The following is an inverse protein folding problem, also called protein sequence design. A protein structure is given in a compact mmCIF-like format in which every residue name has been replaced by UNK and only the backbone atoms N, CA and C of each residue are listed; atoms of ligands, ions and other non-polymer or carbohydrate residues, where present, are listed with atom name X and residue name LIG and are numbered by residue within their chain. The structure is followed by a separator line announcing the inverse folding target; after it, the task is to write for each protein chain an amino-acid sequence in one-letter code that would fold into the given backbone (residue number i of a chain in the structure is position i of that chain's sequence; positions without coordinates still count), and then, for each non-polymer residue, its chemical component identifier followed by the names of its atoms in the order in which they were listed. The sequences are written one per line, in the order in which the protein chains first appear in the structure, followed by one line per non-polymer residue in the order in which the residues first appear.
data_IF_165175289221
#
_entry.id   IF_165175289221
#
_cell.length_a   1.000
_cell.length_b   1.000
_cell.length_c   1.000
_cell.angle_alpha   90.00
_cell.angle_beta   90.00
_cell.angle_gamma   90.00
#
_symmetry.space_group_name_H-M   'P 1'
#
loop_
_entity.id
_entity.type
_entity.pdbx_description
1 polymer ?
#
# COMPACT_ATOMS: atom_id res chain seq x y z
N UNK A 1 10.10 9.91 5.08
CA UNK A 1 8.55 9.38 4.29
C UNK A 1 8.47 9.16 3.51
N UNK A 2 7.85 8.54 3.06
CA UNK A 2 7.76 7.71 1.25
C UNK A 2 6.42 7.61 0.82
N UNK A 3 6.03 8.34 0.19
CA UNK A 3 4.41 7.99 -0.59
C UNK A 3 4.71 7.23 -1.35
N UNK A 4 3.75 6.41 -1.18
CA UNK A 4 3.62 5.45 -2.43
C UNK A 4 2.53 5.37 -2.83
N UNK A 5 2.07 5.03 -3.89
CA UNK A 5 0.81 5.16 -5.10
C UNK A 5 0.64 3.93 -5.52
N UNK A 6 -0.77 3.13 -5.15
CA UNK A 6 -1.38 1.97 -5.81
C UNK A 6 -2.39 2.74 -6.54
N UNK A 7 -2.50 1.87 -7.87
CA UNK A 7 -3.51 2.23 -8.89
C UNK A 7 -4.81 1.58 -8.59
N UNK A 8 -4.94 1.30 -7.53
CA UNK A 8 -6.80 0.80 -6.54
C UNK A 8 -6.84 1.83 -6.06
N UNK A 9 -8.06 1.88 -6.40
CA UNK A 9 -9.07 3.66 -5.72
C UNK A 9 -10.10 2.88 -5.08
N UNK A 10 -10.65 3.84 -4.60
CA UNK A 10 -12.87 4.01 -3.93
C UNK A 10 -13.42 3.03 -4.59
N UNK A 11 -13.17 2.83 -6.34
CA UNK A 11 -13.90 2.70 -7.49
C UNK A 11 -13.39 0.77 -7.11
N UNK A 12 -12.27 0.19 -6.32
CA UNK A 12 -12.27 -0.96 -6.54
C UNK A 12 -12.89 -2.18 -4.57
N UNK A 13 -13.50 -0.50 -4.37
CA UNK A 13 -14.23 -0.72 -2.75
C UNK A 13 -13.01 -1.17 -1.44
N UNK A 14 -12.01 -0.46 -2.08
CA UNK A 14 -10.61 -0.35 -0.85
C UNK A 14 -11.42 0.22 0.02
N UNK A 15 -10.96 -0.13 0.98
CA UNK A 15 -10.87 0.58 2.50
C UNK A 15 -9.75 0.91 3.11
N UNK A 16 -8.96 1.88 4.17
CA UNK A 16 -7.92 2.68 4.81
C UNK A 16 -7.96 1.09 5.69
N UNK A 17 -8.66 0.27 6.34
CA UNK A 17 -8.42 -0.61 7.41
C UNK A 17 -7.79 -2.02 6.35
N UNK A 18 -8.03 -2.45 5.05
CA UNK A 18 -7.55 -3.34 4.19
C UNK A 18 -6.82 -3.13 3.39
N UNK A 19 -6.34 -1.79 3.14
CA UNK A 19 -5.29 -1.23 2.23
C UNK A 19 -3.97 -1.50 4.04
N UNK A 20 -4.05 -0.97 5.44
CA UNK A 20 -3.13 -1.21 6.24
C UNK A 20 -2.93 -2.67 6.36
N UNK A 21 -3.97 -3.86 6.71
CA UNK A 21 -3.61 -5.23 6.48
C UNK A 21 -2.90 -5.73 5.75
N UNK A 22 -3.26 -5.59 4.58
CA UNK A 22 -2.82 -5.94 3.36
C UNK A 22 -1.38 -5.36 3.26
N UNK A 23 -1.22 -4.16 3.25
CA UNK A 23 0.57 -4.06 3.55
C UNK A 23 1.54 -4.46 4.43
N UNK A 24 0.82 -4.38 5.71
CA UNK A 24 1.36 -4.81 7.04
C UNK A 24 1.78 -6.36 7.00
N UNK A 25 0.54 -7.15 6.57
CA UNK A 25 0.85 -8.70 6.31
C UNK A 25 2.03 -8.91 4.90
N UNK A 26 1.61 -8.48 4.51
CA UNK A 26 2.59 -9.08 2.91
C UNK A 26 3.94 -7.92 3.00
N UNK A 27 4.41 -6.56 3.64
CA UNK A 27 5.15 -6.25 3.85
C UNK A 27 6.03 -7.04 5.36
N UNK A 28 5.20 -7.11 6.01
CA UNK A 28 5.96 -7.59 7.42
C UNK A 28 6.41 -6.09 7.93
N UNK A 29 5.25 -5.13 8.23
CA UNK A 29 5.22 -4.25 8.65
C UNK A 29 4.20 -3.50 9.54
N UNK A 30 4.33 -2.86 10.84
CA UNK A 30 3.35 -2.76 11.65
C UNK A 30 2.96 -1.69 11.21
N UNK A 31 0.92 -1.87 11.07
CA UNK A 31 -0.26 -0.94 10.71
C UNK A 31 0.01 0.24 11.69
N UNK A 32 0.43 0.45 13.06
CA UNK A 32 0.98 1.88 13.29
C UNK A 32 1.79 2.76 12.32
N UNK A 33 3.05 2.16 11.66
CA UNK A 33 3.94 2.37 11.59
C UNK A 33 3.49 3.22 9.76
N UNK A 34 2.24 2.93 9.19
CA UNK A 34 1.68 3.47 8.02
C UNK A 34 0.75 4.65 8.39
N UNK A 35 0.96 6.06 8.02
CA UNK A 35 1.20 6.76 7.94
C UNK A 35 -0.25 7.32 7.11
N UNK A 36 -0.25 8.36 6.67
CA UNK A 36 -1.63 9.18 6.14
C UNK A 36 -1.92 7.69 4.98
N UNK A 37 -2.94 7.65 4.77
CA UNK A 37 -3.86 7.03 3.61
C UNK A 37 -4.56 8.05 3.09
N UNK A 38 -4.46 8.19 2.00
CA UNK A 38 -5.78 8.35 1.03
C UNK A 38 -6.29 7.88 -0.32
N UNK A 39 -7.17 8.05 0.03
CA UNK A 39 -7.77 6.77 -1.66
C UNK A 39 -8.64 8.32 -1.92
N UNK A 40 -8.32 7.72 -3.04
CA UNK A 40 -8.58 8.44 -4.34
C UNK A 40 -10.14 7.61 -5.40
N UNK A 41 -10.37 8.19 -6.16
CA UNK A 41 -11.59 6.96 -6.82
C UNK A 41 -10.79 6.17 -7.87
N UNK A 42 -9.81 6.82 -8.55
CA UNK A 42 -8.60 5.61 -9.20
C UNK A 42 -7.58 4.98 -8.98
N UNK A 43 -6.91 5.73 -7.79
CA UNK A 43 -5.51 5.69 -6.50
C UNK A 43 -5.73 5.52 -5.32
N UNK A 44 -4.82 5.38 -4.98
CA UNK A 44 -4.70 5.07 -2.89
C UNK A 44 -3.05 6.13 -2.90
N UNK A 45 -3.13 6.44 -2.20
CA UNK A 45 -1.57 6.92 -2.10
C UNK A 45 -1.78 7.06 -0.37
N UNK A 46 -0.96 5.88 0.17
CA UNK A 46 -0.12 5.49 1.18
C UNK A 46 1.22 6.00 1.83
N UNK A 47 1.27 6.70 2.48
CA UNK A 47 2.54 7.20 3.61
C UNK A 47 3.11 6.21 4.27
N UNK A 48 4.39 5.38 4.13
CA UNK A 48 5.22 4.50 4.95
C UNK A 48 6.46 5.02 4.64
N UNK A 49 6.91 4.89 6.14
CA UNK A 49 8.65 5.65 6.32
C UNK A 49 9.69 4.82 5.22
N UNK A 50 10.42 5.08 5.00
CA UNK A 50 11.94 4.73 4.04
C UNK A 50 12.10 2.76 4.70
N UNK A 51 12.56 3.38 5.93
CA UNK A 51 12.73 1.85 6.75
C UNK A 51 12.02 0.64 6.11
N UNK A 52 11.01 0.88 5.85
CA UNK A 52 9.92 0.16 5.80
C UNK A 52 9.76 -0.03 3.48
N UNK A 53 10.00 0.80 3.58
CA UNK A 53 9.46 1.38 1.73
C UNK A 53 10.77 0.23 1.07
N UNK A 54 11.80 -0.14 1.50
CA UNK A 54 12.96 -0.57 1.11
C UNK A 54 12.15 -2.09 0.75
N UNK A 55 11.79 -2.69 2.02
CA UNK A 55 11.45 -3.67 2.67
C UNK A 55 10.13 -4.27 1.32
N UNK A 56 9.21 -2.85 1.33
CA UNK A 56 8.00 -2.90 0.60
C UNK A 56 8.62 -3.14 -1.26
N UNK A 57 9.53 -2.60 -1.29
CA UNK A 57 9.96 -2.34 -3.28
C UNK A 57 10.88 -3.72 -3.21
N UNK A 58 11.54 -4.23 -2.32
CA UNK A 58 12.30 -5.44 -2.48
C UNK A 58 11.17 -6.50 -2.60
N UNK A 59 9.86 -6.52 -2.02
CA UNK A 59 9.03 -7.74 -1.93
C UNK A 59 7.86 -6.91 -3.26
N UNK A 60 8.48 -5.93 -4.16
CA UNK A 60 7.01 -5.47 -4.93
C UNK A 60 6.73 -6.82 -6.27
N UNK A 61 7.31 -7.67 -5.76
CA UNK A 61 6.68 -8.59 -6.94
C UNK A 61 5.74 -9.55 -6.77
N UNK A 62 5.37 -9.56 -5.57
CA UNK A 62 4.45 -10.00 -4.78
C UNK A 62 2.95 -9.57 -4.31
N UNK A 63 3.16 -8.27 -4.18
CA UNK A 63 1.59 -7.57 -3.82
C UNK A 63 0.59 -7.84 -4.69
N UNK A 64 -0.79 -8.74 -3.97
CA UNK A 64 -1.76 -8.70 -4.67
C UNK A 64 -3.03 -8.51 -3.65
N UNK A 65 -3.51 -7.79 -3.90
CA UNK A 65 -5.12 -7.57 -2.98
C UNK A 65 -6.14 -8.69 -3.68
N UNK A 66 -6.49 -9.42 -2.75
CA UNK A 66 -7.06 -10.25 -3.51
C UNK A 66 -6.75 -11.14 -4.85
N UNK A 67 -7.38 -11.00 -5.54
CA UNK A 67 -6.88 -11.52 -7.13
C UNK A 67 -6.58 -10.87 -7.85
N UNK A 68 -5.97 -9.62 -7.63
CA UNK A 68 -5.58 -8.92 -8.53
C UNK A 68 -4.06 -8.18 -8.08
N UNK A 69 -3.46 -8.40 -8.91
CA UNK A 69 -2.13 -7.64 -8.78
C UNK A 69 -1.64 -6.16 -9.11
N UNK A 70 -1.27 -5.79 -8.10
CA UNK A 70 -1.47 -4.34 -8.01
C UNK A 70 0.48 -3.73 -7.53
N UNK A 71 0.71 -2.84 -8.99
CA UNK A 71 2.65 -2.32 -8.33
C UNK A 71 2.28 -1.17 -7.47
N UNK A 72 3.22 -1.36 -6.48
CA UNK A 72 3.41 -0.22 -5.65
C UNK A 72 4.38 0.99 -6.53
N UNK A 73 3.90 1.90 -6.45
CA UNK A 73 5.23 3.06 -7.27
C UNK A 73 5.36 4.07 -6.06
N UNK A 74 6.58 4.36 -6.81
CA UNK A 74 6.72 5.83 -5.42
C UNK A 74 6.11 6.54 -6.07
N UNK A 75 5.50 7.81 -5.43
CA UNK A 75 4.75 9.15 -6.10
C UNK A 75 5.23 9.74 -6.29
#
# INVERSE_FOLDING_TARGET
MIRLKMSTGKYHGVRPNDVVGMIAYHADIPGNTIGKIRIEDKHTLVDIPEQFVEKVLAKNGDYRIGKHKFALERA
#
